data_IF_845109594823
#
_entry.id   IF_845109594823
#
_cell.length_a   1.000
_cell.length_b   1.000
_cell.length_c   1.000
_cell.angle_alpha   90.00
_cell.angle_beta   90.00
_cell.angle_gamma   90.00
#
_symmetry.space_group_name_H-M   'P 1'
#
loop_
_entity.id
_entity.type
_entity.pdbx_description
1 polymer ?
#
# COMPACT_ATOMS: atom_id res chain seq x y z
N UNK A 1 46.82 -69.91 -52.48
CA UNK A 1 46.26 -70.67 -50.82
C UNK A 1 47.01 -69.50 -49.92
N UNK A 2 45.91 -68.14 -49.51
CA UNK A 2 46.68 -67.42 -48.63
C UNK A 2 45.22 -66.96 -47.91
N UNK A 3 45.11 -67.42 -46.74
CA UNK A 3 43.83 -67.10 -46.04
C UNK A 3 44.49 -65.92 -45.20
N UNK A 4 42.80 -65.35 -45.49
CA UNK A 4 42.61 -63.89 -44.87
C UNK A 4 42.18 -63.85 -43.58
N UNK A 5 43.25 -63.41 -42.11
CA UNK A 5 42.68 -62.90 -41.07
C UNK A 5 41.76 -62.36 -41.33
N UNK A 6 41.01 -62.16 -40.26
CA UNK A 6 40.05 -61.46 -39.55
C UNK A 6 40.39 -60.60 -38.38
N UNK A 7 40.45 -59.61 -38.11
CA UNK A 7 40.78 -58.59 -36.98
C UNK A 7 39.42 -58.34 -36.75
N UNK A 8 39.50 -58.60 -35.41
CA UNK A 8 38.02 -58.39 -34.28
C UNK A 8 38.93 -57.00 -33.82
N UNK A 9 38.08 -55.96 -33.96
CA UNK A 9 37.83 -54.49 -33.17
C UNK A 9 37.33 -54.40 -32.04
N UNK A 10 37.88 -54.15 -30.52
CA UNK A 10 37.18 -54.45 -29.38
C UNK A 10 35.90 -53.18 -29.55
N UNK A 11 35.15 -53.55 -28.65
CA UNK A 11 33.46 -52.52 -28.88
C UNK A 11 33.67 -51.53 -27.89
N UNK A 12 33.87 -50.45 -28.39
CA UNK A 12 33.98 -49.10 -27.65
C UNK A 12 32.87 -48.75 -26.91
N UNK A 13 33.25 -48.69 -25.91
CA UNK A 13 32.16 -48.90 -24.60
C UNK A 13 31.58 -47.35 -24.65
N UNK A 14 29.89 -47.06 -25.20
CA UNK A 14 29.26 -45.69 -25.24
C UNK A 14 29.56 -45.38 -23.14
N UNK A 15 29.72 -44.47 -23.16
CA UNK A 15 29.74 -43.63 -21.81
C UNK A 15 28.29 -43.78 -22.06
N UNK A 16 27.46 -43.69 -21.73
CA UNK A 16 26.17 -43.15 -21.24
C UNK A 16 26.46 -41.71 -20.06
N UNK A 17 26.35 -40.94 -20.55
CA UNK A 17 26.41 -40.31 -19.37
C UNK A 17 25.53 -39.36 -18.55
N UNK A 18 24.73 -40.52 -17.59
CA UNK A 18 23.90 -40.13 -16.70
C UNK A 18 23.90 -38.81 -16.30
N UNK A 19 23.03 -38.15 -16.54
CA UNK A 19 22.79 -36.92 -15.80
C UNK A 19 22.17 -37.00 -14.57
N UNK A 20 22.61 -36.87 -13.55
CA UNK A 20 22.23 -36.53 -12.23
C UNK A 20 21.21 -35.86 -12.02
N UNK A 21 20.21 -36.00 -12.05
CA UNK A 21 18.89 -35.25 -11.62
C UNK A 21 19.37 -33.58 -10.65
N UNK A 22 19.29 -32.93 -11.10
CA UNK A 22 19.99 -31.75 -10.30
C UNK A 22 19.43 -31.33 -8.62
N UNK A 23 20.39 -31.41 -8.63
CA UNK A 23 20.33 -31.31 -6.90
C UNK A 23 19.14 -30.34 -6.46
N UNK A 24 18.72 -30.11 -5.43
CA UNK A 24 17.80 -28.73 -4.84
C UNK A 24 18.97 -28.06 -4.30
N UNK A 25 20.09 -27.46 -4.23
CA UNK A 25 20.82 -26.57 -4.46
C UNK A 25 21.30 -25.71 -5.77
N UNK A 26 21.18 -26.88 -6.78
CA UNK A 26 21.41 -26.56 -8.19
C UNK A 26 19.95 -25.71 -8.55
N UNK A 27 19.20 -26.62 -8.40
CA UNK A 27 17.91 -25.76 -8.73
C UNK A 27 17.66 -24.02 -7.97
N UNK A 28 18.17 -24.12 -6.45
CA UNK A 28 18.10 -22.80 -6.26
C UNK A 28 18.60 -22.21 -6.46
N UNK A 29 20.08 -22.38 -7.32
CA UNK A 29 21.70 -21.30 -7.70
C UNK A 29 20.64 -21.05 -8.94
N UNK A 30 20.02 -21.99 -10.10
CA UNK A 30 19.65 -21.83 -11.41
C UNK A 30 18.14 -20.98 -11.68
N UNK A 31 17.38 -20.45 -10.54
CA UNK A 31 16.37 -20.01 -10.31
C UNK A 31 16.54 -18.56 -10.15
N UNK A 32 17.61 -18.62 -9.09
CA UNK A 32 18.27 -17.25 -8.56
C UNK A 32 18.81 -16.21 -9.73
N UNK A 33 19.89 -17.42 -10.97
CA UNK A 33 20.02 -16.89 -12.03
C UNK A 33 19.38 -16.11 -12.96
N UNK A 34 18.16 -17.08 -12.68
CA UNK A 34 16.69 -16.88 -13.29
C UNK A 34 16.38 -15.28 -13.58
N UNK A 35 16.38 -15.00 -12.14
CA UNK A 35 15.31 -13.93 -11.59
C UNK A 35 16.41 -12.86 -11.68
N UNK A 36 18.16 -12.97 -11.81
CA UNK A 36 18.95 -11.99 -11.69
C UNK A 36 18.81 -11.66 -13.54
N UNK A 37 18.62 -12.17 -13.97
CA UNK A 37 18.51 -11.97 -15.73
C UNK A 37 17.64 -11.15 -15.95
N UNK A 38 16.22 -11.92 -15.52
CA UNK A 38 14.91 -11.29 -15.99
C UNK A 38 14.51 -10.15 -15.50
N UNK A 39 15.35 -9.51 -14.09
CA UNK A 39 14.99 -8.13 -13.59
C UNK A 39 15.96 -7.38 -14.57
N UNK A 40 17.13 -7.99 -15.09
CA UNK A 40 17.96 -6.82 -16.33
C UNK A 40 17.24 -6.92 -17.21
N UNK A 41 16.29 -8.16 -17.74
CA UNK A 41 15.99 -7.83 -19.01
C UNK A 41 14.78 -6.96 -19.25
N UNK A 42 14.27 -7.40 -17.83
CA UNK A 42 12.76 -7.06 -17.88
C UNK A 42 12.85 -5.01 -17.42
N UNK A 43 14.11 -4.74 -16.62
CA UNK A 43 14.56 -3.08 -16.54
C UNK A 43 14.60 -2.68 -18.21
N UNK A 44 15.82 -3.47 -19.18
CA UNK A 44 15.96 -2.69 -19.96
C UNK A 44 14.88 -2.75 -21.27
N UNK A 45 14.09 -3.80 -21.41
CA UNK A 45 12.85 -4.20 -22.74
C UNK A 45 11.22 -4.39 -21.80
N UNK A 46 11.21 -3.99 -21.01
CA UNK A 46 9.93 -4.31 -20.39
C UNK A 46 9.41 -5.87 -20.90
N UNK A 47 8.38 -6.19 -20.77
CA UNK A 47 7.50 -7.57 -20.43
C UNK A 47 7.62 -8.17 -22.13
N UNK A 48 8.46 -7.10 -23.44
CA UNK A 48 8.59 -7.49 -24.66
C UNK A 48 9.65 -8.90 -24.79
N UNK A 49 10.31 -8.90 -23.62
CA UNK A 49 11.51 -9.86 -24.09
C UNK A 49 10.90 -11.23 -23.98
N UNK A 50 11.75 -11.67 -24.84
CA UNK A 50 11.38 -13.77 -24.92
C UNK A 50 12.01 -14.20 -23.99
N UNK A 51 11.57 -15.53 -23.09
CA UNK A 51 11.69 -15.76 -22.36
C UNK A 51 13.31 -16.99 -22.83
N UNK A 52 13.53 -17.30 -24.19
CA UNK A 52 14.22 -17.72 -24.31
C UNK A 52 16.03 -16.86 -23.83
N UNK A 53 15.66 -15.43 -24.40
CA UNK A 53 17.02 -14.46 -24.52
C UNK A 53 16.77 -14.44 -22.60
N UNK A 54 16.05 -14.67 -21.87
CA UNK A 54 16.06 -14.66 -20.18
C UNK A 54 16.64 -16.11 -20.03
N UNK A 55 16.92 -17.00 -20.65
CA UNK A 55 17.46 -18.21 -19.85
C UNK A 55 18.80 -17.90 -20.55
N UNK A 56 19.02 -17.25 -21.79
CA UNK A 56 20.70 -17.59 -22.04
C UNK A 56 21.61 -16.63 -21.76
N UNK A 57 20.78 -15.18 -21.19
CA UNK A 57 21.28 -14.69 -20.26
C UNK A 57 21.79 -14.89 -18.85
N UNK A 58 20.99 -15.67 -18.22
CA UNK A 58 21.02 -16.50 -16.68
C UNK A 58 21.58 -17.62 -17.17
N UNK A 59 22.73 -18.16 -18.31
CA UNK A 59 23.40 -19.48 -18.96
C UNK A 59 22.62 -21.10 -18.17
N UNK A 60 21.36 -20.31 -18.23
CA UNK A 60 20.46 -22.01 -18.48
C UNK A 60 19.61 -22.27 -19.44
N UNK A 61 19.33 -23.49 -19.54
CA UNK A 61 18.45 -23.99 -20.42
C UNK A 61 17.25 -23.76 -20.92
N UNK A 62 16.67 -23.27 -22.02
CA UNK A 62 14.88 -22.91 -21.77
C UNK A 62 14.18 -23.74 -21.00
N UNK A 63 14.08 -25.19 -21.01
CA UNK A 63 13.61 -26.05 -20.49
C UNK A 63 13.81 -25.81 -18.28
N UNK A 64 15.05 -25.58 -18.04
CA UNK A 64 15.08 -24.93 -16.54
C UNK A 64 14.21 -23.89 -16.51
N UNK A 65 14.33 -22.81 -17.39
CA UNK A 65 13.15 -21.65 -16.92
C UNK A 65 11.87 -22.06 -17.22
N UNK A 66 11.45 -22.73 -17.90
CA UNK A 66 9.98 -22.96 -17.85
C UNK A 66 9.83 -24.45 -16.92
N UNK A 67 10.43 -24.71 -15.95
CA UNK A 67 10.01 -26.15 -15.00
C UNK A 67 10.32 -24.91 -13.61
N UNK A 68 10.42 -23.66 -13.59
CA UNK A 68 10.43 -22.93 -12.32
C UNK A 68 9.65 -22.19 -12.56
N UNK A 69 9.47 -21.63 -14.10
CA UNK A 69 8.28 -20.39 -13.97
C UNK A 69 7.30 -20.76 -15.54
N UNK A 70 6.27 -21.34 -15.40
CA UNK A 70 5.27 -22.00 -16.40
C UNK A 70 5.06 -20.39 -17.20
N UNK A 71 5.54 -19.36 -17.14
CA UNK A 71 4.71 -18.07 -18.10
C UNK A 71 5.69 -17.15 -17.76
N UNK A 72 6.09 -16.27 -18.74
CA UNK A 72 6.80 -14.87 -18.85
C UNK A 72 5.89 -14.21 -17.30
N UNK A 73 4.78 -13.93 -17.42
CA UNK A 73 3.66 -13.40 -15.89
C UNK A 73 4.01 -13.70 -14.61
N UNK A 74 4.66 -15.15 -14.98
CA UNK A 74 4.83 -16.04 -13.76
C UNK A 74 6.39 -15.59 -13.28
N UNK A 75 7.22 -15.28 -14.29
CA UNK A 75 8.48 -15.14 -13.67
C UNK A 75 8.49 -13.49 -13.52
N UNK A 76 8.23 -12.62 -14.67
CA UNK A 76 7.67 -11.08 -13.95
C UNK A 76 7.47 -10.96 -12.58
N UNK A 77 6.03 -12.30 -12.05
CA UNK A 77 5.31 -11.52 -10.92
C UNK A 77 6.92 -12.24 -9.80
N UNK A 78 7.19 -13.10 -10.03
CA UNK A 78 8.54 -13.48 -9.36
C UNK A 78 9.47 -12.38 -8.84
N UNK A 79 9.98 -11.79 -9.71
CA UNK A 79 11.07 -10.95 -10.11
C UNK A 79 10.65 -9.91 -8.93
N UNK A 80 9.10 -9.36 -9.35
CA UNK A 80 8.81 -8.14 -8.89
C UNK A 80 8.69 -8.54 -6.91
N UNK A 81 8.17 -9.84 -6.73
CA UNK A 81 8.13 -10.39 -5.78
C UNK A 81 9.68 -10.02 -4.88
N UNK A 82 10.75 -10.60 -5.34
CA UNK A 82 11.72 -10.62 -4.90
C UNK A 82 12.50 -9.41 -4.61
N UNK A 83 11.97 -8.42 -5.22
CA UNK A 83 12.64 -6.88 -5.61
C UNK A 83 11.87 -6.60 -4.19
N UNK A 84 10.18 -6.62 -4.71
CA UNK A 84 9.43 -6.19 -2.92
C UNK A 84 10.15 -6.84 -1.64
N UNK A 85 10.74 -8.28 -1.63
CA UNK A 85 10.88 -8.84 -0.69
C UNK A 85 12.50 -7.86 -0.11
N UNK A 86 13.15 -7.65 -0.75
CA UNK A 86 14.84 -6.82 -0.33
C UNK A 86 14.26 -5.40 -0.25
N UNK A 87 13.14 -4.96 -0.38
CA UNK A 87 12.49 -3.40 0.17
C UNK A 87 12.39 -4.12 1.19
N UNK A 88 11.51 -5.23 1.48
CA UNK A 88 10.84 -5.40 3.05
C UNK A 88 12.69 -5.66 3.74
N UNK A 89 13.05 -6.55 3.91
CA UNK A 89 14.55 -6.76 4.34
C UNK A 89 15.24 -5.73 5.11
N UNK A 90 15.85 -4.39 3.62
CA UNK A 90 16.31 -3.13 3.62
C UNK A 90 15.39 -2.23 4.59
N UNK A 91 14.21 -2.67 4.73
CA UNK A 91 13.35 -1.28 6.06
C UNK A 91 13.56 -2.30 7.01
N UNK A 92 13.38 -3.56 7.59
CA UNK A 92 13.59 -3.91 8.96
C UNK A 92 15.36 -3.99 9.62
N UNK A 93 15.87 -4.25 8.45
CA UNK A 93 17.86 -3.81 8.65
C UNK A 93 17.82 -2.68 9.13
N UNK A 94 17.33 -1.29 8.84
CA UNK A 94 17.20 -0.23 9.09
C UNK A 94 16.27 0.34 10.27
N UNK A 95 15.82 -0.26 10.67
CA UNK A 95 14.59 -0.15 11.46
C UNK A 95 15.24 0.38 13.09
N UNK A 96 16.49 -0.24 13.22
CA UNK A 96 17.12 0.35 14.65
C UNK A 96 18.12 1.51 14.37
N UNK A 97 18.30 2.44 13.26
CA UNK A 97 19.13 3.06 12.44
C UNK A 97 19.29 4.74 13.49
N UNK A 98 20.16 5.17 13.96
CA UNK A 98 20.38 6.41 14.95
C UNK A 98 19.70 7.54 14.09
N UNK A 99 19.71 7.56 12.90
CA UNK A 99 19.28 9.10 12.03
C UNK A 99 17.98 8.27 11.52
N UNK A 100 16.51 8.23 12.17
CA UNK A 100 15.04 7.63 11.84
C UNK A 100 14.56 8.73 10.44
N UNK A 101 14.94 10.05 10.88
CA UNK A 101 14.26 10.91 9.74
C UNK A 101 14.48 10.77 7.88
N UNK A 102 16.22 10.85 8.44
CA UNK A 102 17.34 10.96 7.24
C UNK A 102 17.07 8.96 6.11
N UNK A 103 16.84 8.21 7.11
CA UNK A 103 16.87 7.09 6.76
C UNK A 103 15.47 6.66 6.38
N UNK A 104 14.68 7.03 7.25
CA UNK A 104 13.19 7.29 6.52
C UNK A 104 13.09 8.06 4.67
N UNK A 105 13.65 8.85 4.52
CA UNK A 105 13.75 9.49 3.27
C UNK A 105 14.68 8.99 2.51
N UNK A 106 15.91 8.71 2.23
CA UNK A 106 16.50 7.86 2.15
C UNK A 106 15.84 6.65 1.54
N UNK A 107 15.19 6.06 2.45
CA UNK A 107 14.87 4.69 1.89
C UNK A 107 13.60 4.80 0.52
N UNK A 108 12.82 5.50 1.23
CA UNK A 108 11.22 6.38 0.14
C UNK A 108 12.17 7.00 -1.44
N UNK A 109 13.39 7.56 -1.37
CA UNK A 109 14.04 7.85 -2.76
C UNK A 109 14.67 6.82 -2.79
N UNK A 110 15.26 5.64 -2.00
CA UNK A 110 16.24 4.50 -2.83
C UNK A 110 14.60 3.47 -3.68
N UNK A 111 13.59 3.12 -3.13
CA UNK A 111 12.40 2.45 -3.33
C UNK A 111 12.08 3.07 -4.86
N UNK A 112 11.63 4.66 -4.85
CA UNK A 112 11.36 5.03 -6.42
C UNK A 112 11.75 5.08 -6.96
N UNK A 113 13.40 5.24 -7.08
CA UNK A 113 14.22 5.20 -7.84
C UNK A 113 14.70 3.94 -8.39
N UNK A 114 14.47 2.96 -8.02
CA UNK A 114 14.83 1.28 -8.15
C UNK A 114 13.57 1.10 -9.00
N UNK A 115 12.28 1.09 -8.44
CA UNK A 115 11.52 0.77 -9.28
C UNK A 115 11.39 1.16 -10.17
N UNK A 116 11.54 2.77 -10.60
CA UNK A 116 11.07 3.73 -11.65
C UNK A 116 11.82 2.97 -13.26
N UNK A 117 13.11 1.98 -12.72
CA UNK A 117 13.78 1.77 -13.54
C UNK A 117 13.20 0.52 -14.04
N UNK A 118 12.32 -0.17 -13.83
CA UNK A 118 11.50 -1.25 -14.14
C UNK A 118 10.73 -1.06 -15.14
N UNK A 119 11.32 -0.93 -16.36
CA UNK A 119 10.07 -0.73 -17.15
C UNK A 119 8.70 -1.19 -17.32
N UNK A 120 9.15 -2.48 -17.37
CA UNK A 120 7.74 -3.74 -16.93
C UNK A 120 6.76 -3.67 -15.69
N UNK A 121 7.21 -3.14 -14.93
CA UNK A 121 6.54 -2.76 -13.69
C UNK A 121 5.88 -0.89 -13.28
N UNK A 122 6.63 -0.22 -14.55
CA UNK A 122 5.14 0.84 -14.36
C UNK A 122 4.62 0.45 -15.39
N UNK A 123 4.73 0.04 -16.51
CA UNK A 123 3.61 -0.69 -17.42
C UNK A 123 2.76 -1.32 -17.00
N UNK A 124 3.31 -2.50 -16.06
CA UNK A 124 2.15 -3.23 -15.30
C UNK A 124 1.30 -2.29 -14.07
N UNK A 125 1.83 -1.25 -13.96
CA UNK A 125 0.78 -0.48 -12.87
C UNK A 125 0.40 0.56 -13.40
N UNK A 126 0.40 0.78 -15.05
CA UNK A 126 -0.04 1.93 -15.78
C UNK A 126 -1.04 1.24 -15.97
N UNK A 127 -1.06 -0.39 -16.48
CA UNK A 127 -1.77 -0.75 -17.58
C UNK A 127 -3.03 -1.73 -15.97
N UNK A 128 -2.74 -1.11 -14.97
CA UNK A 128 -3.79 -1.53 -13.78
C UNK A 128 -5.35 -1.31 -14.20
N UNK A 129 -5.72 -1.76 -15.45
CA UNK A 129 -7.15 -1.90 -15.48
C UNK A 129 -7.96 -3.64 -14.84
N UNK A 130 -6.70 -4.38 -15.11
CA UNK A 130 -7.82 -5.81 -15.06
C UNK A 130 -5.88 -6.66 -15.40
N UNK A 131 -6.18 -7.37 -14.35
CA UNK A 131 -4.91 -8.32 -13.98
C UNK A 131 -3.75 -8.50 -14.59
N UNK A 132 -3.11 -7.17 -14.29
CA UNK A 132 -1.63 -7.18 -15.08
C UNK A 132 -0.55 -7.15 -14.08
N UNK A 133 -1.12 -7.28 -12.65
CA UNK A 133 -0.52 -7.23 -11.53
C UNK A 133 -0.92 -7.08 -9.89
N UNK A 134 -0.93 -8.47 -9.61
CA UNK A 134 -1.46 -8.30 -7.93
C UNK A 134 -0.15 -8.78 -7.51
N UNK A 135 0.27 -8.10 -6.18
CA UNK A 135 1.26 -8.28 -5.47
C UNK A 135 0.63 -9.58 -4.59
N UNK A 136 1.31 -10.33 -4.25
CA UNK A 136 1.11 -11.55 -2.60
C UNK A 136 0.99 -10.72 -1.63
N UNK A 137 -0.95 -10.69 -1.20
CA UNK A 137 -1.18 -10.30 0.04
C UNK A 137 -0.29 -10.11 1.07
N UNK A 138 0.38 -11.15 1.36
CA UNK A 138 1.42 -11.12 2.01
C UNK A 138 2.85 -10.64 2.30
N UNK A 139 3.27 -10.12 0.97
CA UNK A 139 4.08 -9.34 0.91
C UNK A 139 4.14 -7.74 0.94
N UNK A 140 2.97 -7.53 0.49
CA UNK A 140 2.33 -6.31 0.93
C UNK A 140 1.89 -5.96 1.65
N UNK A 141 1.85 -6.72 3.30
CA UNK A 141 1.46 -6.65 4.60
C UNK A 141 2.88 -6.52 4.94
N UNK A 142 3.88 -7.29 4.67
CA UNK A 142 5.10 -7.40 5.51
C UNK A 142 5.79 -6.10 4.88
N UNK A 143 5.58 -5.49 3.64
CA UNK A 143 6.58 -4.16 3.55
C UNK A 143 5.96 -3.33 3.94
N UNK A 144 4.46 -3.22 4.28
CA UNK A 144 3.67 -2.30 5.00
C UNK A 144 4.36 -2.16 6.58
N UNK A 145 4.07 -2.88 7.07
CA UNK A 145 4.61 -3.37 8.49
C UNK A 145 6.15 -2.96 8.98
N UNK A 146 7.16 -2.92 8.06
CA UNK A 146 8.41 -2.50 7.66
C UNK A 146 8.47 -1.37 7.38
N UNK A 147 7.92 -0.58 6.22
CA UNK A 147 7.57 1.08 6.45
C UNK A 147 6.88 1.51 7.49
N UNK A 148 6.14 0.82 8.05
CA UNK A 148 5.17 1.60 8.88
C UNK A 148 5.93 1.83 10.40
N UNK A 149 7.34 1.16 10.43
CA UNK A 149 8.33 0.91 11.86
C UNK A 149 8.96 2.12 11.40
N UNK A 150 9.83 2.51 9.72
CA UNK A 150 10.24 3.48 9.63
C UNK A 150 9.69 5.13 9.52
N UNK A 151 8.32 4.71 9.44
CA UNK A 151 7.16 5.65 9.22
C UNK A 151 7.24 6.81 10.59
N UNK A 152 6.65 5.59 11.59
CA UNK A 152 6.31 5.63 13.08
C UNK A 152 7.82 6.81 14.04
N UNK A 153 8.91 5.81 13.57
CA UNK A 153 9.81 6.28 14.07
C UNK A 153 10.70 8.26 13.64
N UNK A 154 10.12 8.04 12.68
CA UNK A 154 10.15 9.32 11.69
C UNK A 154 9.63 10.29 11.76
N UNK A 155 8.38 9.79 12.36
CA UNK A 155 7.31 11.03 13.16
C UNK A 155 7.55 10.98 14.29
N UNK A 156 7.85 10.25 15.45
CA UNK A 156 8.50 10.29 16.67
C UNK A 156 9.81 11.40 16.99
N UNK A 157 10.87 11.21 15.65
CA UNK A 157 11.70 12.13 15.66
C UNK A 157 11.19 13.86 15.26
N UNK A 158 10.28 13.66 15.48
CA UNK A 158 9.65 15.21 14.54
C UNK A 158 10.38 15.67 12.64
N UNK A 159 10.12 14.75 12.18
CA UNK A 159 10.85 14.85 11.00
C UNK A 159 10.05 14.57 9.82
N UNK A 160 9.01 13.57 10.34
CA UNK A 160 7.66 13.68 9.44
C UNK A 160 6.37 13.84 10.02
N UNK A 161 5.52 14.49 9.49
CA UNK A 161 4.10 15.03 9.59
C UNK A 161 3.26 13.60 10.08
N UNK A 162 2.84 13.86 11.39
CA UNK A 162 1.75 13.16 12.23
C UNK A 162 0.75 12.66 11.18
N UNK A 163 0.07 13.63 10.19
CA UNK A 163 -1.57 13.72 9.82
C UNK A 163 -1.38 12.47 9.02
N UNK A 164 0.00 12.46 8.74
CA UNK A 164 -0.15 11.05 7.37
C UNK A 164 -0.05 9.61 7.88
N UNK A 165 -0.73 8.66 7.32
CA UNK A 165 -0.70 7.39 7.35
C UNK A 165 0.23 6.25 6.85
N UNK A 166 0.09 5.25 7.11
CA UNK A 166 0.30 4.45 6.16
C UNK A 166 0.28 4.31 4.80
N UNK A 167 -1.11 4.32 4.51
CA UNK A 167 -1.92 4.03 3.23
C UNK A 167 -1.50 5.02 2.52
N UNK A 168 -1.20 6.74 3.02
CA UNK A 168 -0.87 8.02 2.51
C UNK A 168 0.52 7.72 1.50
N UNK A 169 1.61 7.07 2.68
CA UNK A 169 3.08 7.21 2.15
C UNK A 169 3.10 5.68 0.83
N UNK A 170 2.39 4.84 1.01
CA UNK A 170 2.36 3.89 0.13
C UNK A 170 1.45 4.14 -1.36
N UNK A 171 0.65 4.40 -1.07
CA UNK A 171 -0.38 5.80 -2.45
C UNK A 171 0.67 6.66 -3.05
N UNK A 172 1.54 7.34 -2.25
CA UNK A 172 2.49 8.31 -2.73
C UNK A 172 3.80 7.75 -3.49
N UNK A 173 3.76 6.64 -3.02
CA UNK A 173 4.97 5.69 -3.65
C UNK A 173 4.79 5.15 -4.82
N UNK A 174 3.64 4.63 -5.06
CA UNK A 174 3.10 4.27 -6.34
C UNK A 174 2.57 4.85 -7.28
N UNK A 175 2.53 6.43 -6.97
CA UNK A 175 2.44 7.69 -7.30
C UNK A 175 3.39 7.96 -8.20
N UNK A 176 4.25 8.29 -7.25
CA UNK A 176 5.75 8.70 -7.36
C UNK A 176 6.67 7.98 -8.42
N UNK A 177 6.41 6.19 -8.23
CA UNK A 177 7.10 5.51 -9.41
C UNK A 177 6.63 5.50 -10.48
N UNK A 178 5.60 5.86 -10.69
CA UNK A 178 4.65 6.35 -12.21
C UNK A 178 5.09 7.28 -12.86
N UNK A 179 5.07 8.24 -12.20
CA UNK A 179 5.56 9.72 -12.33
C UNK A 179 6.99 10.10 -12.87
N UNK A 180 7.87 9.62 -12.06
CA UNK A 180 9.21 9.64 -12.65
C UNK A 180 9.32 9.10 -13.72
N UNK A 181 9.16 7.32 -13.82
CA UNK A 181 9.15 6.95 -14.98
C UNK A 181 9.03 7.56 -16.28
N UNK A 182 7.46 8.09 -16.23
CA UNK A 182 6.77 8.84 -17.65
C UNK A 182 8.26 10.22 -17.71
N UNK A 183 8.47 10.92 -16.88
CA UNK A 183 9.22 12.08 -17.19
C UNK A 183 10.93 11.78 -17.20
N UNK A 184 11.02 10.23 -16.83
CA UNK A 184 12.61 9.83 -17.24
C UNK A 184 12.28 9.19 -19.18
N UNK A 185 11.30 9.00 -19.11
CA UNK A 185 10.82 8.82 -21.21
C UNK A 185 10.74 10.31 -21.66
N UNK A 186 10.88 10.95 -21.23
CA UNK A 186 10.73 12.57 -21.62
C UNK A 186 12.13 13.06 -21.72
N UNK A 187 12.88 12.46 -21.20
CA UNK A 187 14.46 13.44 -20.71
C UNK A 187 14.60 13.83 -19.89
N UNK A 188 13.07 14.19 -18.68
CA UNK A 188 13.08 14.88 -17.53
C UNK A 188 14.32 14.81 -16.41
N UNK A 189 14.87 15.44 -15.59
CA UNK A 189 15.90 15.07 -14.37
C UNK A 189 14.88 14.59 -13.86
N UNK A 190 15.64 12.95 -13.42
CA UNK A 190 14.97 12.02 -12.28
C UNK A 190 15.38 12.49 -10.92
N UNK A 191 14.27 12.36 -10.20
CA UNK A 191 13.81 12.65 -8.74
C UNK A 191 13.16 13.52 -8.64
N UNK A 192 12.59 14.31 -9.21
CA UNK A 192 12.21 15.96 -8.94
C UNK A 192 10.83 15.40 -8.29
N UNK A 193 9.98 14.58 -8.90
CA UNK A 193 8.93 13.75 -8.28
C UNK A 193 8.85 13.26 -6.59
N UNK A 194 10.23 12.72 -6.40
CA UNK A 194 10.41 12.39 -5.71
C UNK A 194 10.61 12.99 -4.79
N UNK A 195 11.57 14.31 -4.60
CA UNK A 195 12.12 15.32 -4.43
C UNK A 195 10.50 15.68 -3.55
N UNK A 196 9.50 16.57 -4.71
CA UNK A 196 8.64 17.20 -4.38
C UNK A 196 7.57 15.93 -3.53
N UNK A 197 7.45 14.39 -3.28
CA UNK A 197 6.83 14.16 -2.32
C UNK A 197 7.66 13.61 -0.69
N UNK A 198 9.27 13.79 -1.07
CA UNK A 198 9.56 13.74 0.54
C UNK A 198 9.06 15.20 1.22
N UNK A 199 9.55 16.31 0.06
CA UNK A 199 9.35 17.59 0.71
C UNK A 199 7.57 18.10 1.52
N UNK A 200 6.70 17.51 0.99
CA UNK A 200 5.63 17.26 1.03
C UNK A 200 4.98 16.29 2.54
N UNK A 201 5.80 15.81 2.64
CA UNK A 201 6.68 14.53 3.97
C UNK A 201 6.79 15.00 5.18
N UNK A 202 7.56 16.44 5.06
CA UNK A 202 8.31 16.73 6.37
C UNK A 202 6.94 17.64 6.97
N UNK A 203 7.80 17.61 8.28
CA UNK A 203 7.24 18.44 9.37
C UNK A 203 7.41 19.77 8.83
N UNK A 204 6.13 20.69 8.69
CA UNK A 204 6.63 22.12 8.43
C UNK A 204 5.67 22.79 9.29
N UNK A 205 5.73 24.32 10.07
CA UNK A 205 4.70 25.16 10.33
C UNK A 205 4.11 25.74 8.61
N UNK A 206 2.91 25.27 9.05
CA UNK A 206 1.77 26.34 7.99
C UNK A 206 1.82 25.22 6.87
N UNK A 207 2.40 23.98 6.52
CA UNK A 207 1.50 23.39 5.61
C UNK A 207 -0.11 22.67 6.21
N UNK A 208 -0.69 23.03 4.84
CA UNK A 208 -2.32 22.26 5.45
C UNK A 208 -2.34 21.01 6.15
N UNK A 209 -3.26 20.55 7.32
CA UNK A 209 -3.27 19.77 7.92
C UNK A 209 -4.16 18.82 7.11
N UNK A 210 -4.16 17.30 6.97
CA UNK A 210 -4.89 16.79 6.00
C UNK A 210 -5.76 16.22 7.45
N UNK A 211 -7.02 15.98 7.04
CA UNK A 211 -8.07 15.08 7.93
C UNK A 211 -7.20 13.20 8.40
N UNK A 212 -6.90 13.23 9.71
CA UNK A 212 -6.55 12.16 10.03
C UNK A 212 -7.41 10.74 9.35
N UNK A 213 -6.68 10.11 9.03
CA UNK A 213 -6.89 8.90 8.26
C UNK A 213 -7.71 8.17 9.38
N UNK A 214 -9.01 7.47 9.49
CA UNK A 214 -9.41 6.84 10.33
C UNK A 214 -9.83 7.20 11.65
N UNK A 215 -10.12 8.89 11.47
CA UNK A 215 -11.06 9.46 12.40
C UNK A 215 -12.12 9.25 11.43
N UNK A 216 -13.06 7.59 11.63
CA UNK A 216 -14.57 7.62 10.79
C UNK A 216 -15.37 8.68 10.96
N UNK A 217 -15.17 9.38 10.02
CA UNK A 217 -16.27 10.75 10.46
C UNK A 217 -17.36 9.94 11.56
N UNK A 218 -17.30 10.20 12.36
CA UNK A 218 -18.46 10.01 13.70
C UNK A 218 -19.25 10.91 13.36
N UNK A 219 -20.75 9.82 12.46
CA UNK A 219 -21.24 10.22 12.24
C UNK A 219 -22.24 10.68 13.57
N UNK A 220 -22.17 12.09 13.18
CA UNK A 220 -23.09 12.77 15.10
C UNK A 220 -24.10 12.21 14.72
N UNK A 221 -24.75 11.23 15.58
CA UNK A 221 -25.87 10.93 15.64
C UNK A 221 -26.78 12.20 16.58
N UNK A 222 -27.83 12.32 16.51
CA UNK A 222 -28.41 13.05 17.49
C UNK A 222 -28.38 12.52 18.98
N UNK A 223 -28.35 13.58 19.54
CA UNK A 223 -28.23 13.15 21.08
C UNK A 223 -29.84 12.99 21.76
N UNK A 224 -30.72 12.81 20.60
CA UNK A 224 -32.24 12.99 20.85
C UNK A 224 -33.11 11.65 20.26
N UNK A 225 -32.87 11.57 19.02
CA UNK A 225 -33.18 10.26 18.25
C UNK A 225 -32.37 9.36 17.48
N UNK A 226 -31.08 9.17 18.12
CA UNK A 226 -29.26 8.81 17.10
C UNK A 226 -29.69 8.97 15.74
N UNK A 227 -30.47 9.54 15.26
CA UNK A 227 -30.69 9.40 14.16
C UNK A 227 -28.84 10.62 13.39
N UNK A 228 -28.94 10.25 12.30
CA UNK A 228 -27.58 10.90 11.27
C UNK A 228 -28.06 12.66 11.48
N UNK A 229 -26.35 13.03 11.84
CA UNK A 229 -27.18 14.42 12.19
C UNK A 229 -26.19 15.19 10.93
N UNK A 230 -26.43 15.66 9.96
CA UNK A 230 -26.07 16.52 8.30
C UNK A 230 -25.25 17.52 9.11
N UNK A 231 -24.02 16.93 8.28
CA UNK A 231 -22.29 17.55 8.59
C UNK A 231 -22.22 19.28 8.17
N UNK A 232 -22.36 20.39 9.28
CA UNK A 232 -22.30 21.68 8.82
C UNK A 232 -20.96 21.57 7.96
N UNK A 233 -20.69 21.84 6.58
CA UNK A 233 -19.59 22.50 6.16
C UNK A 233 -18.64 23.60 6.50
N UNK A 234 -18.88 24.42 7.31
CA UNK A 234 -18.37 25.44 8.45
C UNK A 234 -18.98 25.55 9.73
N UNK A 235 -18.44 25.55 10.33
CA UNK A 235 -18.53 26.02 12.04
C UNK A 235 -18.84 24.85 13.51
N UNK A 236 -19.25 25.00 14.09
CA UNK A 236 -19.60 24.60 15.56
C UNK A 236 -20.16 23.07 15.02
N UNK A 237 -20.02 21.34 15.08
CA UNK A 237 -20.75 20.39 14.95
C UNK A 237 -21.96 20.63 15.70
N UNK A 238 -23.21 20.34 14.67
CA UNK A 238 -24.47 19.86 15.08
C UNK A 238 -25.04 19.09 15.74
N UNK A 239 -25.34 18.60 17.49
CA UNK A 239 -25.79 18.04 18.01
C UNK A 239 -26.97 17.57 18.15
N UNK A 240 -27.77 18.15 16.76
CA UNK A 240 -29.13 17.28 17.03
C UNK A 240 -29.23 17.28 15.05
N UNK A 241 -30.17 16.36 14.75
CA UNK A 241 -30.87 16.04 13.62
C UNK A 241 -31.66 17.39 13.03
N UNK A 242 -32.41 17.99 13.36
CA UNK A 242 -32.89 19.04 13.37
C UNK A 242 -33.73 20.00 14.06
N UNK A 243 -34.80 20.79 13.86
CA UNK A 243 -35.09 21.29 15.15
C UNK A 243 -36.06 20.99 15.93
N UNK A 244 -37.06 20.10 15.33
CA UNK A 244 -37.54 19.50 16.34
C UNK A 244 -36.88 18.82 17.76
N UNK A 245 -35.86 18.35 17.25
CA UNK A 245 -34.89 17.43 17.92
C UNK A 245 -34.37 18.54 18.98
N UNK A 246 -33.74 19.34 18.62
CA UNK A 246 -33.24 20.71 19.32
C UNK A 246 -34.66 20.57 20.46
N UNK A 247 -35.61 21.35 20.02
CA UNK A 247 -36.88 21.86 21.10
C UNK A 247 -37.29 20.26 21.79
N UNK A 248 -36.89 19.49 21.71
CA UNK A 248 -36.90 18.05 22.65
C UNK A 248 -35.88 18.43 23.60
N UNK A 249 -34.92 18.11 23.30
CA UNK A 249 -33.65 18.83 24.06
C UNK A 249 -33.53 19.89 25.21
N UNK A 250 -34.16 20.59 24.94
CA UNK A 250 -34.41 21.65 25.17
C UNK A 250 -35.50 22.01 26.06
N UNK A 251 -36.58 21.65 26.16
CA UNK A 251 -37.79 21.21 26.81
C UNK A 251 -37.21 19.64 28.20
N UNK A 252 -36.55 19.12 27.70
CA UNK A 252 -36.20 17.87 28.56
C UNK A 252 -34.72 18.83 29.82
N UNK A 253 -34.00 19.57 29.01
CA UNK A 253 -33.36 20.36 30.36
C UNK A 253 -33.88 21.29 31.21
N UNK A 254 -34.99 22.09 30.19
CA UNK A 254 -35.55 22.87 31.24
C UNK A 254 -36.81 22.55 32.47
N UNK A 255 -37.22 21.04 32.13
CA UNK A 255 -37.95 20.36 33.25
C UNK A 255 -37.08 19.98 34.06
N UNK A 256 -35.79 19.82 33.74
CA UNK A 256 -34.65 19.11 34.88
C UNK A 256 -33.99 20.45 35.56
N UNK A 257 -34.03 21.28 35.51
CA UNK A 257 -33.73 22.80 35.68
C UNK A 257 -35.04 23.21 36.59
N UNK A 258 -36.30 23.02 36.45
CA UNK A 258 -37.53 23.10 37.35
C UNK A 258 -37.23 22.13 38.63
N UNK A 259 -37.14 21.03 38.27
CA UNK A 259 -36.93 19.42 39.08
C UNK A 259 -35.56 20.14 40.35
N UNK A 260 -34.98 20.43 39.92
CA UNK A 260 -33.47 21.00 40.40
C UNK A 260 -33.66 22.49 41.53
N UNK A 261 -34.57 23.01 41.08
CA UNK A 261 -34.88 24.47 41.60
C UNK A 261 -35.79 24.37 42.65
N UNK A 262 -36.48 22.87 42.74
CA UNK A 262 -37.51 23.14 44.03
C UNK A 262 -39.00 23.74 43.71
N UNK A 263 -39.03 23.84 42.07
CA UNK A 263 -40.46 24.43 42.14
C UNK A 263 -41.28 23.47 41.56
N UNK A 264 -42.36 23.37 42.43
CA UNK A 264 -43.44 22.35 41.75
C UNK A 264 -44.24 22.58 40.05
N UNK A 265 -44.04 21.59 39.30
CA UNK A 265 -45.00 21.65 38.11
C UNK A 265 -46.49 21.73 38.55
N UNK A 266 -46.96 23.01 38.46
CA UNK A 266 -48.24 22.91 37.71
C UNK A 266 -49.32 22.87 38.70
N UNK A 267 -50.09 23.64 39.51
CA UNK A 267 -51.58 23.78 39.32
C UNK A 267 -51.87 24.66 38.13
N UNK A 268 -52.49 24.20 37.03
CA UNK A 268 -53.20 24.96 36.12
C UNK A 268 -54.86 24.86 36.91
N UNK A 269 -54.86 25.56 38.11
CA UNK A 269 -56.24 25.91 38.50
C UNK A 269 -57.41 26.00 37.15
N UNK A 270 -58.44 24.82 37.81
CA UNK A 270 -59.50 24.64 36.96
C UNK A 270 -60.64 25.98 37.76
N UNK A 271 -60.95 27.10 37.00
CA UNK A 271 -61.67 28.05 37.51
C UNK A 271 -63.31 27.83 37.00
N UNK A 272 -63.95 27.14 38.22
CA UNK A 272 -65.34 26.76 37.42
C UNK A 272 -65.86 28.59 37.24
N UNK A 273 -66.79 28.22 35.80
CA UNK A 273 -67.23 29.61 35.49
C UNK A 273 -68.35 29.35 36.69
N UNK A 274 -69.47 30.31 36.78
CA UNK A 274 -70.57 30.40 37.77
C UNK A 274 -71.02 31.07 37.10
N UNK A 275 -72.56 30.57 36.93
CA UNK A 275 -73.51 31.45 36.12
C UNK A 275 -74.07 32.57 37.29
N UNK A 276 -74.53 33.77 36.54
CA UNK A 276 -74.92 35.10 36.61
C UNK A 276 -76.71 34.91 36.73
N UNK A 277 -77.19 34.73 37.71
CA UNK A 277 -78.51 35.53 37.94
C UNK A 277 -78.89 36.88 38.31
N UNK A 278 -79.62 37.74 37.02
CA UNK A 278 -80.19 38.49 37.50
C UNK A 278 -81.04 39.08 39.16
N UNK A 279 -81.19 40.32 39.00
CA UNK A 279 -82.90 40.59 39.64
C UNK A 279 -82.61 42.54 39.56
N UNK A 280 -83.49 42.95 39.18
CA UNK A 280 -83.69 44.72 39.50
C UNK A 280 -82.56 45.57 38.95
#
# INVERSE_FOLDING_TARGET
MARAGCQRFPGGSMMTGGGSAPSRSDARRNRALVLQAARTAFEEQGLGVPLGEIAKRAGVGAGTVYRHFPSKEALFRATVADRVQLFTDTARDLADAVDPVGVFFRFLGSVVRLAARNKALCDALEAAGEGAYEPSPAAEREFGEALGVLLARAQEAGGVRRDVGLDDVQALLVGCISMEQRRSSSGAVPGRMTALMCDGLRERRGVTKLPRQGAQRNETRCEVCAGPVPTARTGRPARYCGGACRQKAHRARSRTRARKNGRPEGAKGNSPSGPAEGVR
#
